data_IF_908320820685
#
_entry.id   IF_908320820685
#
_cell.length_a   1.000
_cell.length_b   1.000
_cell.length_c   1.000
_cell.angle_alpha   90.00
_cell.angle_beta   90.00
_cell.angle_gamma   90.00
#
_symmetry.space_group_name_H-M   'P 1'
#
loop_
_entity.id
_entity.type
_entity.pdbx_description
1 polymer ?
#
# COMPACT_ATOMS: atom_id res chain seq x y z
N UNK A 1 0.43 15.95 23.22
CA UNK A 1 -1.17 14.61 22.71
C UNK A 1 -1.62 15.30 21.33
N UNK A 2 -0.75 15.31 20.05
CA UNK A 2 -1.01 15.35 18.45
C UNK A 2 -0.37 14.29 17.74
N UNK A 3 -0.02 13.12 18.41
CA UNK A 3 1.00 12.15 17.32
C UNK A 3 -0.22 11.51 16.55
N UNK A 4 -1.03 10.92 17.13
CA UNK A 4 -1.97 9.71 16.49
C UNK A 4 -2.72 11.18 15.01
N UNK A 5 -2.89 12.08 14.68
CA UNK A 5 -3.03 12.81 13.74
C UNK A 5 -2.67 13.10 12.68
N UNK A 6 -1.27 12.71 12.63
CA UNK A 6 -0.45 13.34 11.47
C UNK A 6 -0.55 12.93 9.74
N UNK A 7 0.05 12.66 9.14
CA UNK A 7 -0.03 12.21 7.79
C UNK A 7 -0.34 10.82 7.90
N UNK A 8 0.88 10.05 8.30
CA UNK A 8 0.54 8.80 8.69
C UNK A 8 0.06 8.07 9.32
N UNK A 9 -0.85 8.47 10.85
CA UNK A 9 -1.63 8.08 11.46
C UNK A 9 -3.32 7.91 10.52
N UNK A 10 -3.61 9.55 9.94
CA UNK A 10 -4.65 9.42 9.06
C UNK A 10 -4.65 8.60 7.88
N UNK A 11 -3.28 8.15 7.28
CA UNK A 11 -3.09 7.37 6.64
C UNK A 11 -3.33 5.71 6.88
N UNK A 12 -2.82 5.09 7.87
CA UNK A 12 -3.52 4.36 8.82
C UNK A 12 -5.14 4.17 9.03
N UNK A 13 -5.98 5.30 10.18
CA UNK A 13 -6.64 5.05 9.95
C UNK A 13 -7.74 4.90 8.08
N UNK A 14 -7.36 6.07 7.75
CA UNK A 14 -7.79 5.61 6.06
C UNK A 14 -7.70 3.90 6.00
N UNK A 15 -6.26 3.17 5.82
CA UNK A 15 -6.37 1.86 5.62
C UNK A 15 -7.11 1.04 6.67
N UNK A 16 -8.08 1.62 7.64
CA UNK A 16 -9.19 0.78 8.56
C UNK A 16 -8.62 0.33 9.64
N UNK A 17 -7.31 1.05 9.91
CA UNK A 17 -7.06 0.82 11.61
C UNK A 17 -7.91 1.72 12.46
N UNK A 18 -8.37 1.18 13.81
CA UNK A 18 -9.02 2.16 14.77
C UNK A 18 -7.55 2.85 15.33
N UNK A 19 -7.85 4.15 15.72
CA UNK A 19 -7.14 4.93 16.81
C UNK A 19 -6.15 4.71 17.73
N UNK A 20 -6.90 3.42 18.56
CA UNK A 20 -6.67 2.57 19.84
C UNK A 20 -4.96 1.85 18.82
N UNK A 21 -5.13 1.83 18.08
CA UNK A 21 -3.95 0.14 17.07
C UNK A 21 -2.90 1.53 17.20
N UNK A 22 -3.14 2.54 16.54
CA UNK A 22 -2.03 3.54 16.16
C UNK A 22 -0.96 3.42 16.79
N UNK A 23 0.58 3.69 16.58
CA UNK A 23 1.67 4.27 17.40
C UNK A 23 1.53 5.24 18.28
N UNK A 24 1.72 5.16 19.32
CA UNK A 24 1.93 6.29 20.37
C UNK A 24 3.33 6.66 20.71
N UNK A 25 4.35 6.31 20.19
CA UNK A 25 5.30 6.81 20.29
C UNK A 25 5.82 7.83 19.25
N UNK A 26 7.27 8.73 19.26
CA UNK A 26 7.55 9.46 18.21
C UNK A 26 8.20 8.55 17.31
N UNK A 27 8.61 6.93 17.01
CA UNK A 27 8.78 6.33 16.32
C UNK A 27 8.57 5.48 16.16
N UNK A 28 8.52 4.65 15.05
CA UNK A 28 7.85 2.98 14.27
C UNK A 28 9.39 2.42 14.59
N UNK A 29 9.44 1.37 15.56
CA UNK A 29 9.79 0.46 15.78
C UNK A 29 10.03 -0.77 14.48
N UNK A 30 10.45 -1.96 14.20
CA UNK A 30 10.73 -2.84 13.51
C UNK A 30 9.57 -3.81 13.52
N UNK A 31 9.49 -3.93 15.04
CA UNK A 31 8.49 -4.82 15.52
C UNK A 31 7.22 -4.33 15.73
N UNK A 32 7.03 -2.81 16.06
CA UNK A 32 5.48 -2.19 15.77
C UNK A 32 5.34 -2.26 14.21
N UNK A 33 6.62 -2.10 12.96
CA UNK A 33 6.06 -1.94 11.65
C UNK A 33 5.64 -3.71 11.43
N UNK A 34 6.15 -4.80 11.75
CA UNK A 34 5.39 -6.08 11.34
C UNK A 34 4.31 -6.22 12.00
N UNK A 35 4.01 -5.66 13.78
CA UNK A 35 3.07 -5.96 14.00
C UNK A 35 1.57 -5.05 13.38
N UNK A 36 1.80 -3.96 13.40
CA UNK A 36 0.78 -3.22 11.99
C UNK A 36 0.60 -3.69 10.63
N UNK A 37 1.60 -4.26 9.90
CA UNK A 37 1.66 -5.01 8.84
C UNK A 37 0.60 -6.40 8.81
N UNK A 38 0.71 -6.92 9.85
CA UNK A 38 -0.49 -7.86 10.79
C UNK A 38 -1.69 -7.52 10.36
N UNK A 39 -2.01 -6.54 11.20
CA UNK A 39 -3.65 -6.06 11.26
C UNK A 39 -3.67 -5.70 10.41
N UNK A 40 -3.27 -4.77 9.42
CA UNK A 40 -3.94 -4.21 8.09
C UNK A 40 -4.13 -5.53 7.06
N UNK A 41 -3.33 -6.73 7.30
CA UNK A 41 -3.64 -8.05 6.69
C UNK A 41 -5.44 -8.63 6.70
N UNK A 42 -5.46 -8.93 8.55
CA UNK A 42 -6.69 -9.00 8.77
C UNK A 42 -7.89 -8.22 8.98
N UNK A 43 -7.78 -6.79 8.93
CA UNK A 43 -9.15 -5.94 8.85
C UNK A 43 -9.87 -5.84 7.41
N UNK A 44 -9.11 -6.58 6.82
CA UNK A 44 -9.84 -6.76 5.32
C UNK A 44 -9.95 -5.54 4.89
N UNK A 45 -9.82 -5.21 3.75
CA UNK A 45 -9.99 -4.18 2.74
C UNK A 45 -11.21 -3.90 2.06
N UNK A 46 -12.05 -2.77 3.03
CA UNK A 46 -13.17 -2.05 2.11
C UNK A 46 -12.73 -1.78 0.99
N UNK A 47 -13.40 -1.33 -0.16
CA UNK A 47 -12.92 -1.43 -1.13
C UNK A 47 -12.43 0.50 -1.54
N UNK A 48 -13.01 1.25 -0.20
CA UNK A 48 -12.50 2.92 0.08
C UNK A 48 -11.23 2.41 1.02
N UNK A 49 -10.66 1.48 1.61
CA UNK A 49 -9.78 1.30 2.84
C UNK A 49 -8.11 0.75 2.02
N UNK A 50 -8.71 0.30 0.41
CA UNK A 50 -7.88 -0.51 -0.26
C UNK A 50 -6.58 0.38 -0.58
N UNK A 51 -6.59 1.54 -1.33
CA UNK A 51 -5.21 2.75 -1.56
C UNK A 51 -4.58 2.67 -0.14
N UNK A 52 -5.46 3.56 0.78
CA UNK A 52 -4.48 3.56 1.98
C UNK A 52 -3.86 2.23 2.79
N UNK A 53 -4.25 1.27 3.01
CA UNK A 53 -3.95 0.03 3.39
C UNK A 53 -2.49 -0.44 2.46
N UNK A 54 -2.86 -0.46 1.27
CA UNK A 54 -1.08 -0.78 0.09
C UNK A 54 -0.57 0.30 0.67
N UNK A 55 -0.95 1.59 0.59
CA UNK A 55 0.01 2.68 0.57
C UNK A 55 0.81 2.64 2.04
N UNK A 56 -0.03 1.92 3.59
CA UNK A 56 0.34 1.66 4.75
C UNK A 56 1.58 0.65 5.00
N UNK A 57 1.17 -0.46 4.07
CA UNK A 57 1.72 -1.80 4.35
C UNK A 57 2.91 -1.16 3.56
N UNK A 58 3.10 -0.57 2.42
CA UNK A 58 5.04 -0.31 1.69
C UNK A 58 5.20 0.34 2.94
N UNK A 59 4.57 1.33 3.35
CA UNK A 59 5.97 1.93 4.55
C UNK A 59 6.51 1.41 5.14
N UNK A 60 5.62 0.55 6.07
CA UNK A 60 6.08 -0.14 7.08
C UNK A 60 6.66 -1.48 6.47
N UNK A 61 7.04 -2.22 5.35
CA UNK A 61 7.49 -2.47 4.63
C UNK A 61 9.27 -2.42 4.58
N UNK A 62 9.02 -0.86 4.24
CA UNK A 62 10.21 -0.27 4.12
C UNK A 62 11.28 0.23 5.29
N UNK A 63 10.31 0.22 6.61
CA UNK A 63 10.63 -0.06 7.94
C UNK A 63 11.27 -1.47 8.61
N UNK A 64 10.57 -2.65 8.06
CA UNK A 64 10.87 -4.39 8.33
C UNK A 64 12.18 -4.43 7.28
N UNK A 65 12.20 -3.56 6.24
CA UNK A 65 13.38 -4.06 5.33
C UNK A 65 14.76 -3.63 5.36
N UNK A 66 14.47 -1.97 5.87
CA UNK A 66 15.75 -2.14 6.43
C UNK A 66 16.75 -1.95 7.74
N UNK A 67 15.66 -2.01 8.56
CA UNK A 67 15.71 -3.00 9.89
C UNK A 67 15.80 -1.75 10.93
N UNK A 68 15.52 -0.72 10.80
CA UNK A 68 15.53 0.64 11.72
C UNK A 68 14.99 1.16 12.17
N UNK A 69 14.40 1.80 12.84
CA UNK A 69 12.91 2.28 13.53
C UNK A 69 13.10 3.68 12.64
N UNK A 70 12.27 3.84 12.23
CA UNK A 70 11.27 5.65 11.83
C UNK A 70 11.31 5.96 12.12
N UNK A 71 11.08 7.51 12.33
CA UNK A 71 10.49 8.88 13.18
C UNK A 71 9.16 8.88 12.68
N UNK A 72 7.90 9.35 12.96
CA UNK A 72 6.59 9.28 12.20
C UNK A 72 6.57 10.63 10.99
N UNK A 73 7.64 11.65 11.74
CA UNK A 73 7.76 13.14 11.00
C UNK A 73 8.64 12.44 9.41
N UNK A 74 9.63 11.40 9.39
CA UNK A 74 10.10 10.97 8.30
C UNK A 74 9.56 9.86 7.36
N UNK A 75 8.25 9.79 7.83
CA UNK A 75 7.19 8.61 7.30
C UNK A 75 6.27 9.28 7.07
N UNK A 76 5.81 10.40 7.34
CA UNK A 76 4.76 11.75 6.52
C UNK A 76 5.91 12.37 5.40
N UNK A 77 6.76 12.34 5.76
CA UNK A 77 7.36 13.20 4.57
C UNK A 77 7.83 11.95 3.48
N UNK A 78 7.77 10.75 3.57
CA UNK A 78 8.02 9.69 2.69
C UNK A 78 6.89 9.06 2.15
N UNK A 79 5.52 9.60 2.64
CA UNK A 79 3.85 9.63 2.09
C UNK A 79 3.66 10.47 1.31
N UNK A 80 4.61 12.00 0.69
CA UNK A 80 4.82 13.00 0.27
C UNK A 80 4.87 12.06 -1.60
N UNK A 81 5.43 11.21 -1.69
CA UNK A 81 5.72 10.09 -2.59
C UNK A 81 4.61 9.71 -3.42
N UNK A 82 3.23 9.20 -2.48
CA UNK A 82 2.33 8.47 -2.75
C UNK A 82 1.48 9.38 -3.89
N UNK A 83 1.09 11.10 -3.01
CA UNK A 83 0.07 11.57 -3.26
C UNK A 83 -0.51 11.87 -4.50
N UNK A 84 0.11 11.41 -5.71
CA UNK A 84 -0.23 11.71 -7.26
C UNK A 84 -0.17 10.06 -7.51
N UNK A 85 0.47 9.26 -6.70
CA UNK A 85 -0.37 8.11 -7.13
C UNK A 85 -1.75 6.89 -6.79
N UNK A 86 -1.59 6.10 -7.63
CA UNK A 86 -2.87 5.15 -7.48
C UNK A 86 -2.05 3.51 -7.69
N UNK A 87 -3.40 3.28 -7.33
CA UNK A 87 -3.28 1.16 -7.33
C UNK A 87 -4.63 1.11 -7.84
N UNK A 88 -3.92 -0.43 -8.19
CA UNK A 88 -5.09 -1.66 -8.59
C UNK A 88 -5.71 -2.36 -7.47
N UNK A 89 -7.11 -2.11 -7.57
CA UNK A 89 -8.54 -2.50 -6.45
C UNK A 89 -8.83 -4.02 -7.12
N UNK A 90 -9.08 -5.23 -6.01
CA UNK A 90 -9.34 -6.12 -6.32
C UNK A 90 -10.70 -5.79 -7.61
N UNK A 91 -11.49 -5.24 -7.11
CA UNK A 91 -12.79 -5.14 -8.30
C UNK A 91 -13.05 -4.10 -9.41
N UNK A 92 -11.50 -3.99 -9.77
CA UNK A 92 -11.09 -3.34 -11.68
C UNK A 92 -11.11 -2.18 -11.39
N UNK A 93 -10.89 -1.43 -10.41
CA UNK A 93 -10.98 -0.10 -10.34
C UNK A 93 -9.35 0.39 -9.91
N UNK A 94 -8.72 1.38 -11.01
CA UNK A 94 -7.49 2.01 -10.28
C UNK A 94 -8.16 3.49 -9.33
N UNK A 95 -7.69 2.98 -8.20
CA UNK A 95 -7.64 3.97 -6.98
C UNK A 95 -6.45 5.00 -6.89
N UNK A 96 -7.18 6.24 -6.24
CA UNK A 96 -5.88 7.39 -5.64
C UNK A 96 -5.65 6.31 -4.51
N UNK A 97 -4.01 6.44 -4.56
CA UNK A 97 -3.12 5.64 -3.28
C UNK A 97 -4.13 5.98 -1.94
N UNK A 98 -3.65 7.73 -1.79
CA UNK A 98 -3.98 7.73 -0.35
C UNK A 98 -5.40 7.90 0.23
N UNK A 99 -6.36 7.69 -0.86
CA UNK A 99 -7.36 7.70 -0.07
C UNK A 99 -8.85 6.99 -0.27
N UNK A 100 -8.21 6.29 -1.54
CA UNK A 100 -8.96 5.05 -2.17
C UNK A 100 -9.82 5.73 -3.09
N UNK A 101 -9.91 6.67 -3.14
CA UNK A 101 -11.18 7.17 -4.18
C UNK A 101 -10.98 6.63 -5.65
N UNK A 102 -12.13 6.19 -6.31
CA UNK A 102 -12.01 5.34 -7.72
C UNK A 102 -11.62 6.68 -8.80
N UNK A 103 -11.26 6.61 -9.47
CA UNK A 103 -10.38 7.35 -10.56
C UNK A 103 -11.15 6.63 -11.88
N UNK A 104 -10.97 5.70 -12.25
CA UNK A 104 -11.00 4.91 -13.29
C UNK A 104 -11.07 3.17 -13.66
N UNK A 105 -12.51 2.52 -14.25
CA UNK A 105 -12.50 1.58 -14.42
C UNK A 105 -11.47 0.50 -15.14
N UNK A 106 -10.84 -0.15 -15.40
CA UNK A 106 -9.73 -0.80 -16.26
C UNK A 106 -9.84 -2.40 -16.21
N UNK A 107 -11.34 -2.71 -15.71
CA UNK A 107 -11.81 -4.48 -16.31
C UNK A 107 -11.15 -5.12 -14.60
N UNK A 108 -12.18 -6.46 -15.13
CA UNK A 108 -12.15 -7.21 -14.36
C UNK A 108 -10.61 -7.89 -14.12
N UNK A 109 -10.73 -7.95 -12.60
CA UNK A 109 -9.08 -8.86 -11.95
C UNK A 109 -8.94 -10.12 -11.75
N UNK A 110 -7.91 -10.88 -12.65
CA UNK A 110 -7.83 -12.43 -12.32
C UNK A 110 -6.60 -12.85 -12.51
N UNK A 111 -5.90 -13.54 -12.03
CA UNK A 111 -4.48 -14.36 -12.60
C UNK A 111 -3.99 -14.42 -13.71
N UNK A 112 -3.04 -13.35 -14.11
CA UNK A 112 -2.04 -13.35 -15.34
C UNK A 112 -0.89 -13.19 -15.09
N UNK A 113 0.00 -14.17 -15.40
CA UNK A 113 1.54 -14.13 -15.18
C UNK A 113 1.75 -14.76 -14.06
N UNK A 114 0.69 -15.23 -13.24
CA UNK A 114 0.78 -15.60 -11.27
C UNK A 114 1.07 -14.39 -10.85
N UNK A 115 0.57 -13.08 -11.12
CA UNK A 115 0.03 -12.20 -10.28
C UNK A 115 -1.45 -12.02 -10.67
N UNK A 116 -1.75 -11.36 -9.93
CA UNK A 116 -3.41 -10.32 -9.97
C UNK A 116 -3.66 -9.39 -10.69
N UNK A 117 -4.03 -9.25 -12.03
CA UNK A 117 -4.31 -8.42 -12.94
C UNK A 117 -5.97 -7.83 -13.46
N UNK A 118 -5.39 -6.78 -13.89
CA UNK A 118 -6.75 -6.22 -15.13
C UNK A 118 -5.85 -5.42 -16.10
N UNK A 119 -5.28 -6.37 -17.39
CA UNK A 119 -4.75 -5.81 -18.25
C UNK A 119 -3.33 -5.70 -18.04
N UNK A 120 -2.51 -4.44 -18.21
CA UNK A 120 -1.23 -3.87 -17.68
C UNK A 120 -1.09 -3.60 -16.34
N UNK A 121 -2.12 -3.33 -15.98
CA UNK A 121 -1.94 -3.19 -14.17
C UNK A 121 -2.49 -4.38 -13.36
N UNK A 122 -1.45 -4.37 -12.21
CA UNK A 122 -0.77 -5.38 -11.35
C UNK A 122 -1.25 -5.02 -9.68
N UNK A 123 -1.77 -6.04 -9.34
CA UNK A 123 -2.23 -5.49 -7.57
C UNK A 123 -1.11 -5.20 -7.04
N UNK A 124 -1.36 -4.23 -6.47
CA UNK A 124 0.25 -4.15 -5.83
C UNK A 124 1.12 -3.26 -5.83
N UNK A 125 0.47 -2.55 -7.31
CA UNK A 125 1.82 -1.50 -7.96
C UNK A 125 1.27 -0.40 -7.70
N UNK A 126 2.46 0.69 -8.11
CA UNK A 126 1.67 1.91 -7.71
C UNK A 126 1.69 2.47 -9.20
N UNK A 127 0.76 3.34 -9.40
CA UNK A 127 1.08 4.19 -11.00
C UNK A 127 0.65 5.96 -10.64
N UNK A 128 1.66 6.08 -11.98
CA UNK A 128 1.30 7.53 -12.06
C UNK A 128 0.41 8.15 -13.33
N UNK A 129 -0.05 9.30 -13.28
CA UNK A 129 -1.10 9.76 -14.71
C UNK A 129 -0.23 10.00 -15.33
N UNK A 130 -0.21 9.53 -16.79
CA UNK A 130 0.73 9.59 -17.64
C UNK A 130 -0.03 9.85 -18.87
N UNK A 131 -0.46 10.92 -19.70
CA UNK A 131 -1.04 11.25 -20.79
C UNK A 131 -2.94 10.73 -20.52
N UNK A 132 -2.92 9.88 -21.12
CA UNK A 132 -4.37 9.42 -21.27
C UNK A 132 -4.86 8.50 -20.38
N UNK A 133 -4.20 7.72 -19.29
CA UNK A 133 -3.70 6.24 -18.67
C UNK A 133 -2.94 6.42 -17.25
N UNK A 134 -2.43 5.39 -16.96
CA UNK A 134 -1.64 5.14 -15.60
C UNK A 134 -0.43 4.02 -16.58
N UNK A 135 0.59 4.53 -15.80
CA UNK A 135 1.48 3.82 -15.88
C UNK A 135 2.45 3.57 -14.72
N UNK A 136 2.91 2.42 -14.49
CA UNK A 136 3.52 2.23 -13.32
C UNK A 136 4.94 2.32 -12.75
N UNK A 137 4.74 3.26 -11.67
CA UNK A 137 5.81 4.09 -10.92
C UNK A 137 6.72 3.38 -10.90
N UNK A 138 7.84 2.75 -11.60
CA UNK A 138 9.34 2.67 -11.38
C UNK A 138 9.95 3.23 -9.92
N UNK A 139 10.03 4.63 -9.98
CA UNK A 139 10.51 4.88 -8.63
C UNK A 139 9.54 4.45 -7.64
N UNK A 140 8.97 3.55 -7.01
CA UNK A 140 8.78 2.77 -6.25
C UNK A 140 8.97 1.26 -6.02
N UNK A 141 10.01 1.19 -5.56
CA UNK A 141 10.55 -0.63 -6.07
C UNK A 141 9.64 -1.23 -5.10
N UNK A 142 9.36 -2.45 -6.44
CA UNK A 142 8.62 -3.25 -5.93
C UNK A 142 9.42 -4.39 -4.34
N UNK A 143 8.52 -4.06 -3.29
CA UNK A 143 9.02 -4.90 -1.75
C UNK A 143 8.34 -6.19 -1.84
N UNK A 144 8.73 -7.42 -1.02
CA UNK A 144 8.93 -8.75 -0.99
C UNK A 144 6.82 -8.78 -0.63
N UNK A 145 5.89 -9.07 -1.45
CA UNK A 145 4.85 -9.50 -1.63
C UNK A 145 4.45 -9.73 -0.35
N UNK A 146 3.13 -9.07 0.24
CA UNK A 146 2.32 -9.66 1.36
C UNK A 146 1.72 -10.83 0.85
N UNK A 147 1.61 -11.86 1.66
CA UNK A 147 1.03 -13.59 1.14
C UNK A 147 -0.29 -13.05 0.62
N UNK A 148 -1.12 -12.20 0.65
CA UNK A 148 -2.30 -11.86 -0.56
C UNK A 148 -1.76 -11.54 -1.76
N UNK A 149 -0.73 -11.11 -1.67
CA UNK A 149 -0.45 -10.49 -3.19
C UNK A 149 0.47 -11.50 -3.59
N UNK A 150 -0.12 -12.92 -3.71
CA UNK A 150 0.72 -13.98 -4.06
C UNK A 150 1.18 -13.90 -5.53
N UNK A 151 2.70 -13.84 -5.95
CA UNK A 151 2.60 -14.34 -7.02
C UNK A 151 2.97 -15.68 -7.09
N UNK A 152 2.30 -16.62 -8.33
CA UNK A 152 2.92 -17.64 -7.91
C UNK A 152 4.15 -17.90 -8.54
N UNK A 153 5.12 -18.65 -7.48
CA UNK A 153 6.52 -18.66 -8.35
C UNK A 153 6.30 -18.87 -9.38
N UNK A 154 7.21 -18.37 -10.48
CA UNK A 154 7.11 -18.60 -11.88
C UNK A 154 7.79 -20.04 -11.58
N UNK A 155 7.34 -20.74 -12.45
CA UNK A 155 7.65 -22.16 -12.81
C UNK A 155 8.69 -22.07 -13.81
N UNK A 156 10.15 -21.63 -13.09
CA UNK A 156 11.78 -21.29 -14.17
C UNK A 156 11.67 -22.90 -14.22
N UNK A 157 11.09 -23.49 -15.33
CA UNK A 157 11.55 -24.95 -15.71
C UNK A 157 12.12 -24.38 -16.20
N UNK A 158 13.49 -25.44 -16.83
CA UNK A 158 15.06 -24.53 -17.40
C UNK A 158 15.02 -24.81 -19.16
#
# INVERSE_FOLDING_TARGET
>A
MLAATDDFGMLLIGAGLSPEDLPRGEEVTVQEASQLRLLLSLVGNSLRGFGPNVTADYLLAEVVTKGEAVSRTTLGERLRRFQALAVLRPDGYIVAAMTGKPLECVGPVGVQNGALRAGDYRMGAFYASEGQGYREDTSIPRLPARAFFLEAAGDEAP
#
